data_IF_094126520854
#
_entry.id   IF_094126520854
#
_cell.length_a   1.000
_cell.length_b   1.000
_cell.length_c   1.000
_cell.angle_alpha   90.00
_cell.angle_beta   90.00
_cell.angle_gamma   90.00
#
_symmetry.space_group_name_H-M   'P 1'
#
loop_
_entity.id
_entity.type
_entity.pdbx_description
1 polymer ?
#
# COMPACT_ATOMS: atom_id res chain seq x y z
N UNK A 1 9.96 -5.89 15.88
CA UNK A 1 8.80 -4.65 16.31
C UNK A 1 8.26 -4.54 14.87
N UNK A 2 6.90 -4.36 14.51
CA UNK A 2 6.46 -4.26 14.00
C UNK A 2 6.07 -2.82 13.13
N UNK A 3 6.60 -2.61 11.79
CA UNK A 3 6.18 -0.90 11.69
C UNK A 3 5.18 -1.15 10.60
N UNK A 4 4.30 -0.12 11.13
CA UNK A 4 3.04 -0.32 10.37
C UNK A 4 3.00 1.25 9.73
N UNK A 5 2.06 1.24 8.84
CA UNK A 5 2.04 2.67 7.87
C UNK A 5 0.88 2.97 7.05
N UNK A 6 0.33 3.98 8.04
CA UNK A 6 -1.45 4.11 7.42
C UNK A 6 -0.90 4.64 6.33
N UNK A 7 -2.08 4.52 5.10
CA UNK A 7 -2.31 5.31 4.14
C UNK A 7 -3.43 5.25 3.76
N UNK A 8 -3.42 6.29 2.51
CA UNK A 8 -5.09 6.46 1.62
C UNK A 8 -4.64 6.58 0.72
N UNK A 9 -6.00 5.82 -0.40
CA UNK A 9 -6.10 5.65 -1.71
C UNK A 9 -7.08 5.94 -2.33
N UNK A 10 -6.57 7.21 -3.05
CA UNK A 10 -7.75 8.40 -3.80
C UNK A 10 -8.05 8.24 -4.62
N UNK A 11 -9.40 8.77 -5.72
CA UNK A 11 -9.85 8.56 -6.49
C UNK A 11 -10.60 6.85 -6.75
N UNK A 12 -10.90 6.51 -5.28
CA UNK A 12 -11.77 5.51 -5.67
C UNK A 12 -13.19 5.47 -6.15
N UNK A 13 -13.65 4.67 -7.06
CA UNK A 13 -14.71 4.91 -8.16
C UNK A 13 -15.09 6.61 -8.46
N UNK A 14 -13.69 6.81 -9.49
CA UNK A 14 -14.19 8.35 -9.45
C UNK A 14 -13.84 9.60 -8.98
N UNK A 15 -13.55 9.30 -7.72
CA UNK A 15 -13.72 9.84 -6.43
C UNK A 15 -14.91 10.22 -5.91
N UNK A 16 -15.53 9.28 -5.80
CA UNK A 16 -16.61 8.92 -5.30
C UNK A 16 -16.44 8.48 -3.81
N UNK A 17 -15.42 7.86 -3.51
CA UNK A 17 -15.01 7.00 -2.70
C UNK A 17 -13.32 7.27 -2.13
N UNK A 18 -13.16 6.98 -0.72
CA UNK A 18 -11.61 7.08 -0.40
C UNK A 18 -11.53 5.79 0.51
N UNK A 19 -10.70 4.92 0.41
CA UNK A 19 -9.47 4.18 0.82
C UNK A 19 -8.77 4.59 2.09
N UNK A 20 -8.84 4.11 3.28
CA UNK A 20 -7.81 4.00 4.04
C UNK A 20 -7.44 2.71 4.88
N UNK A 21 -5.98 2.48 5.07
CA UNK A 21 -5.59 1.31 5.62
C UNK A 21 -4.53 1.56 6.43
N UNK A 22 -4.14 0.53 6.54
CA UNK A 22 -2.47 0.36 7.44
C UNK A 22 -2.09 -0.69 6.27
N UNK A 23 -0.78 -0.52 6.38
CA UNK A 23 0.51 -1.59 5.70
C UNK A 23 1.30 -1.70 6.65
N UNK A 24 1.73 -2.83 6.60
CA UNK A 24 2.62 -3.57 7.47
C UNK A 24 3.55 -4.48 6.69
N UNK A 25 4.82 -5.01 7.19
CA UNK A 25 4.85 -6.87 6.74
C UNK A 25 4.96 -7.47 7.90
N UNK A 26 4.40 -8.85 7.46
CA UNK A 26 3.98 -9.99 8.44
C UNK A 26 4.51 -10.81 8.25
N UNK A 27 5.57 -11.78 8.63
CA UNK A 27 6.48 -12.63 8.31
C UNK A 27 6.95 -12.49 6.84
N UNK A 28 6.68 -12.90 5.67
CA UNK A 28 6.82 -13.02 4.61
C UNK A 28 5.68 -12.15 3.17
N UNK A 29 5.21 -11.83 4.13
CA UNK A 29 3.96 -11.10 3.37
C UNK A 29 3.71 -9.73 3.68
N UNK A 30 3.50 -8.77 3.01
CA UNK A 30 3.27 -7.27 2.79
C UNK A 30 1.13 -7.25 3.07
N UNK A 31 1.50 -6.83 3.67
CA UNK A 31 -0.17 -6.70 4.17
C UNK A 31 -0.98 -6.16 4.07
N UNK A 32 -1.74 -5.47 3.85
CA UNK A 32 -2.66 -4.37 3.73
C UNK A 32 -4.05 -4.98 4.42
N UNK A 33 -4.85 -3.91 5.44
CA UNK A 33 -5.76 -4.07 6.03
C UNK A 33 -6.56 -2.31 5.47
N UNK A 34 -7.97 -2.52 5.05
CA UNK A 34 -8.40 -1.04 4.39
C UNK A 34 -9.75 -1.52 4.48
N UNK A 35 -10.15 -0.08 4.35
CA UNK A 35 -12.03 0.04 3.97
C UNK A 35 -12.40 1.26 3.56
N UNK A 36 -12.94 0.92 2.66
CA UNK A 36 -13.33 2.38 1.84
C UNK A 36 -15.19 2.71 1.82
N UNK A 37 -15.03 4.38 2.39
CA UNK A 37 -15.59 5.49 2.60
C UNK A 37 -16.42 6.02 1.19
N UNK A 38 -17.65 6.12 1.34
CA UNK A 38 -18.16 7.09 0.85
C UNK A 38 -17.64 8.55 0.78
N UNK A 39 -17.17 9.14 -0.26
CA UNK A 39 -16.11 10.83 0.17
C UNK A 39 -17.30 11.46 0.42
N UNK A 40 -18.68 11.31 -0.66
CA UNK A 40 -19.61 12.15 -0.41
C UNK A 40 -20.71 12.26 1.04
N UNK A 41 -20.78 11.08 1.55
CA UNK A 41 -22.36 10.92 2.70
C UNK A 41 -21.01 10.68 3.96
N UNK A 42 -20.08 9.51 3.99
CA UNK A 42 -18.93 9.28 4.87
C UNK A 42 -19.53 8.28 4.85
N UNK A 43 -20.67 7.07 4.47
CA UNK A 43 -20.59 5.92 5.12
C UNK A 43 -19.88 5.01 4.75
N UNK A 44 -19.43 4.18 5.62
CA UNK A 44 -18.67 2.51 4.85
C UNK A 44 -19.07 2.23 3.83
N UNK A 45 -18.60 2.09 2.92
CA UNK A 45 -18.85 1.38 1.27
C UNK A 45 -18.61 0.02 1.59
N UNK A 46 -17.67 -0.62 2.42
CA UNK A 46 -17.18 -2.09 2.88
C UNK A 46 -16.56 -2.20 4.36
N UNK A 47 -16.86 -3.62 4.83
CA UNK A 47 -15.90 -3.66 5.86
C UNK A 47 -14.44 -3.65 5.73
N UNK A 48 -13.75 -4.21 6.98
CA UNK A 48 -12.31 -4.01 6.92
C UNK A 48 -11.91 -5.13 5.86
N UNK A 49 -10.99 -4.96 4.69
CA UNK A 49 -10.30 -5.80 3.73
C UNK A 49 -9.26 -6.10 4.33
N UNK A 50 -8.45 -7.41 4.31
CA UNK A 50 -7.22 -7.60 4.28
C UNK A 50 -6.86 -8.36 3.15
N UNK A 51 -6.02 -7.68 2.74
CA UNK A 51 -4.92 -8.37 1.36
C UNK A 51 -3.58 -8.59 1.65
N UNK A 52 -3.29 -9.63 1.16
CA UNK A 52 -1.29 -10.24 1.97
C UNK A 52 -0.74 -10.40 0.43
N UNK A 53 0.08 -10.15 0.55
CA UNK A 53 1.13 -9.75 -0.80
C UNK A 53 2.58 -11.03 -0.33
N UNK A 54 2.73 -12.22 -0.77
CA UNK A 54 3.99 -12.71 -0.45
C UNK A 54 4.96 -11.81 -1.24
N UNK A 55 5.82 -11.51 -0.61
CA UNK A 55 7.28 -10.42 -0.35
C UNK A 55 7.68 -10.83 -2.27
N UNK A 56 8.03 -12.15 -1.95
CA UNK A 56 8.42 -12.79 -3.39
C UNK A 56 7.78 -12.62 -4.63
N UNK A 57 6.87 -11.90 -4.38
CA UNK A 57 6.00 -11.22 -6.29
C UNK A 57 5.93 -9.80 -5.78
N UNK A 58 6.28 -9.03 -4.94
CA UNK A 58 6.89 -7.91 -4.73
C UNK A 58 7.78 -7.60 -5.92
N UNK A 59 7.75 -6.97 -6.82
CA UNK A 59 8.97 -6.73 -7.96
C UNK A 59 9.51 -5.42 -7.67
N UNK A 60 8.58 -4.47 -6.73
CA UNK A 60 9.58 -3.40 -6.18
C UNK A 60 8.46 -2.25 -5.73
N UNK A 61 9.05 -1.78 -4.68
CA UNK A 61 8.20 -0.57 -3.89
C UNK A 61 8.88 1.12 -4.12
N UNK A 62 8.13 1.63 -4.73
CA UNK A 62 8.89 2.95 -5.45
C UNK A 62 8.73 4.07 -4.12
N UNK A 63 9.44 4.77 -3.48
CA UNK A 63 9.12 5.58 -2.70
C UNK A 63 9.29 7.05 -2.96
N UNK A 64 8.39 7.66 -3.11
CA UNK A 64 8.46 9.49 -3.48
C UNK A 64 7.74 10.47 -2.72
N UNK A 65 8.88 11.08 -2.80
CA UNK A 65 8.28 12.37 -2.05
C UNK A 65 7.69 13.24 -2.30
N UNK A 66 6.59 14.02 -2.12
CA UNK A 66 5.56 15.22 -2.36
C UNK A 66 5.59 16.13 -1.14
N UNK A 67 5.34 17.63 -2.05
CA UNK A 67 5.08 18.67 -0.94
C UNK A 67 4.25 18.14 0.42
N UNK A 68 3.38 17.37 0.61
CA UNK A 68 2.53 17.25 1.26
C UNK A 68 2.43 15.96 2.13
N UNK A 69 3.88 15.11 1.58
CA UNK A 69 3.96 13.73 1.91
C UNK A 69 4.54 12.74 0.73
N UNK A 70 4.50 11.49 1.34
CA UNK A 70 4.79 10.84 0.15
C UNK A 70 3.83 9.89 -0.32
N UNK A 71 4.45 8.81 -1.57
CA UNK A 71 3.55 8.10 -2.37
C UNK A 71 4.31 6.83 -2.14
N UNK A 72 4.07 4.99 -2.01
CA UNK A 72 4.51 3.72 -2.53
C UNK A 72 4.06 3.86 -3.42
N UNK A 73 4.83 3.57 -4.89
CA UNK A 73 4.43 2.83 -6.08
C UNK A 73 4.40 1.21 -5.64
N UNK A 74 3.69 0.49 -5.53
CA UNK A 74 3.96 -1.24 -5.49
C UNK A 74 3.95 -1.94 -6.81
N UNK A 75 4.56 -2.62 -7.07
CA UNK A 75 4.68 -3.44 -8.46
C UNK A 75 4.78 -4.69 -8.33
N UNK A 76 3.89 -5.60 -8.58
CA UNK A 76 3.39 -7.06 -8.27
C UNK A 76 3.91 -7.98 -10.05
N UNK A 77 4.35 -8.76 -9.14
CA UNK A 77 4.55 -10.06 -10.54
C UNK A 77 2.67 -10.70 -10.75
N UNK A 78 2.21 -11.32 -10.37
CA UNK A 78 0.88 -11.35 -10.21
C UNK A 78 0.12 -10.64 -9.68
N UNK A 79 -1.31 -11.16 -9.86
CA UNK A 79 -2.33 -10.56 -9.90
C UNK A 79 -3.57 -10.85 -8.50
N UNK A 80 -2.77 -12.52 -7.94
CA UNK A 80 -4.08 -12.01 -6.76
C UNK A 80 -3.56 -11.86 -6.10
N UNK A 81 -5.09 -11.11 -5.23
CA UNK A 81 -4.60 -10.36 -3.63
C UNK A 81 -4.79 -8.90 -3.91
N UNK A 82 -3.81 -8.39 -5.06
CA UNK A 82 -3.31 -6.83 -5.28
C UNK A 82 -4.06 -6.56 -6.43
N UNK A 83 -5.23 -7.68 -7.01
CA UNK A 83 -6.48 -6.96 -8.28
C UNK A 83 -7.63 -6.87 -6.97
N UNK A 84 -7.32 -6.90 -5.56
CA UNK A 84 -8.44 -6.25 -4.58
C UNK A 84 -8.05 -5.18 -3.86
N UNK A 85 -6.75 -4.46 -4.13
CA UNK A 85 -6.18 -3.65 -4.28
C UNK A 85 -6.88 -1.82 -4.75
N UNK A 86 -7.98 -1.29 -4.40
CA UNK A 86 -7.92 -0.64 -4.99
C UNK A 86 -7.33 0.39 -6.20
N UNK A 87 -7.97 0.70 -7.82
CA UNK A 87 -6.82 1.31 -9.08
C UNK A 87 -5.71 0.73 -8.89
N UNK A 88 -5.96 -0.75 -8.43
CA UNK A 88 -4.85 -1.63 -9.29
C UNK A 88 -4.70 -1.49 -10.73
N UNK A 89 -3.87 -1.47 -11.10
CA UNK A 89 -3.92 -1.18 -12.85
C UNK A 89 -2.32 -1.72 -13.23
N UNK A 90 -2.14 -2.44 -14.25
CA UNK A 90 -1.23 -2.77 -15.36
C UNK A 90 -0.03 -3.63 -14.03
N UNK A 91 -0.45 -3.86 -12.96
CA UNK A 91 0.62 -4.55 -12.28
C UNK A 91 1.03 -3.85 -11.04
N UNK A 92 0.22 -2.56 -10.74
CA UNK A 92 0.56 -1.41 -9.86
C UNK A 92 -0.36 -1.35 -8.93
N UNK A 93 -0.08 -0.55 -8.16
CA UNK A 93 -1.18 0.56 -7.16
C UNK A 93 -0.63 1.57 -6.50
N UNK A 94 -0.75 2.45 -5.88
CA UNK A 94 -0.25 3.47 -5.26
C UNK A 94 -0.96 3.81 -3.87
N UNK A 95 0.03 3.97 -3.16
CA UNK A 95 -0.55 3.90 -1.68
C UNK A 95 -0.12 5.59 -1.33
N UNK A 96 -0.98 6.48 -0.84
CA UNK A 96 -0.46 7.77 -0.40
C UNK A 96 -0.51 7.83 0.87
N UNK A 97 0.82 8.74 1.70
CA UNK A 97 1.32 8.53 2.89
C UNK A 97 1.20 10.12 3.68
N UNK A 98 0.59 10.65 4.29
CA UNK A 98 0.96 11.38 4.93
C UNK A 98 2.29 12.33 5.70
N UNK A 99 2.54 13.29 5.37
CA UNK A 99 4.32 13.86 5.82
C UNK A 99 4.10 12.96 7.27
N UNK A 100 3.62 13.20 7.90
CA UNK A 100 3.87 12.64 9.57
C UNK A 100 4.03 11.21 9.71
N UNK A 101 3.74 10.44 8.62
CA UNK A 101 4.36 8.75 8.43
C UNK A 101 5.21 8.50 7.18
N UNK A 102 6.07 9.50 6.98
CA UNK A 102 6.73 9.37 5.83
C UNK A 102 8.06 8.85 6.11
N UNK A 103 8.40 8.99 7.84
CA UNK A 103 9.49 8.25 8.24
C UNK A 103 9.26 6.45 8.08
N UNK A 104 8.18 6.40 8.56
CA UNK A 104 7.72 5.16 9.38
C UNK A 104 7.68 4.53 7.56
N UNK A 105 6.99 4.93 6.47
CA UNK A 105 7.34 4.35 5.19
C UNK A 105 8.53 3.92 4.69
N UNK A 106 9.75 5.17 4.80
CA UNK A 106 10.91 5.06 4.29
C UNK A 106 11.20 3.31 5.41
N UNK A 107 11.32 3.55 6.21
CA UNK A 107 12.04 2.12 7.12
C UNK A 107 11.03 1.39 6.76
N UNK A 108 10.13 0.83 6.48
CA UNK A 108 9.07 -0.12 6.05
C UNK A 108 9.63 -0.71 4.01
N UNK A 109 9.55 0.38 3.67
CA UNK A 109 10.49 0.01 2.18
C UNK A 109 12.05 -0.48 2.05
N UNK A 110 12.61 0.37 3.12
CA UNK A 110 14.25 -0.26 3.87
C UNK A 110 14.31 -1.86 4.22
N UNK A 111 13.35 -2.14 5.18
CA UNK A 111 13.16 -3.57 5.75
C UNK A 111 13.11 -4.09 4.19
N UNK A 112 12.16 -4.06 3.74
CA UNK A 112 11.78 -4.75 2.59
C UNK A 112 12.52 -4.98 1.71
N UNK A 113 13.83 -4.36 1.63
CA UNK A 113 14.85 -4.37 0.32
C UNK A 113 16.08 -4.83 0.98
N UNK A 114 15.99 -5.24 2.52
CA UNK A 114 17.21 -5.94 2.71
C UNK A 114 16.51 -7.10 3.12
N UNK A 115 15.18 -7.86 2.88
CA UNK A 115 15.03 -8.88 2.60
C UNK A 115 15.37 -9.75 1.88
N UNK A 116 15.65 -11.29 1.93
CA UNK A 116 16.49 -12.04 1.35
C UNK A 116 15.38 -12.51 0.19
N UNK A 117 16.71 -12.31 -1.15
CA UNK A 117 15.85 -12.24 -2.20
C UNK A 117 14.73 -11.33 -2.75
N UNK A 118 15.05 -10.40 -2.20
CA UNK A 118 14.43 -9.30 -2.50
C UNK A 118 15.49 -8.62 -3.29
N UNK A 119 15.21 -8.52 -4.03
CA UNK A 119 16.24 -7.62 -4.66
C UNK A 119 16.64 -7.32 -4.74
N UNK A 120 17.57 -7.21 -4.74
CA UNK A 120 18.17 -6.13 -4.72
C UNK A 120 18.56 -6.12 -5.56
N UNK A 121 18.64 -6.47 -5.96
CA UNK A 121 19.35 -6.13 -6.59
C UNK A 121 19.57 -5.27 -7.12
N UNK A 122 19.84 -5.43 -7.16
CA UNK A 122 20.09 -4.55 -7.62
C UNK A 122 20.28 -4.10 -7.81
#
# INVERSE_FOLDING_TARGET
MKTTVPFTIQNVFQGFAETEGILSVDGTDLKLEFQTTDAVIGLLKSGVREVRLPLEEVEEIAFRKGWFGCSLVVRVSGMRGASEVPNFKQGEFVLSISKKHSQAAADLVSSIQIAPGGQTNK
#
